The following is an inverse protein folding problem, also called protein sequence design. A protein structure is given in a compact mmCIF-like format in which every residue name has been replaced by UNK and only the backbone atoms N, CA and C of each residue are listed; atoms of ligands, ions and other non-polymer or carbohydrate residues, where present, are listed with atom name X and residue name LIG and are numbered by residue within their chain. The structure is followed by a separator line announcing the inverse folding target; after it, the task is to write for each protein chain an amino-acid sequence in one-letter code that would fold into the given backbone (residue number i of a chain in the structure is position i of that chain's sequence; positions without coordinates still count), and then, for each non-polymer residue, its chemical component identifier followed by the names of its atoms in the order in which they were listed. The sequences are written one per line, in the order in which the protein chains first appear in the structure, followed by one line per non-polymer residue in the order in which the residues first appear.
data_IF_455296619114
#
_entry.id   IF_455296619114
#
_cell.length_a   1.000
_cell.length_b   1.000
_cell.length_c   1.000
_cell.angle_alpha   90.00
_cell.angle_beta   90.00
_cell.angle_gamma   90.00
#
_symmetry.space_group_name_H-M   'P 1'
#
loop_
_entity.id
_entity.type
_entity.pdbx_description
1 polymer ?
#
# COMPACT_ATOMS: atom_id res chain seq x y z
N UNK A 1 0.79 10.40 -2.86
CA UNK A 1 -0.40 10.56 -2.96
C UNK A 1 -1.06 11.66 -4.39
N UNK A 2 -1.85 12.95 -3.26
CA UNK A 2 -2.33 13.66 -4.63
C UNK A 2 -1.74 14.13 -5.84
N UNK A 3 -0.34 14.66 -5.68
CA UNK A 3 0.07 14.64 -6.64
C UNK A 3 0.14 13.62 -8.33
N UNK A 4 0.64 12.81 -7.46
CA UNK A 4 0.44 11.30 -8.69
C UNK A 4 -0.94 11.22 -8.92
N UNK A 5 -2.02 11.45 -8.45
CA UNK A 5 -4.01 11.16 -8.57
C UNK A 5 -3.95 12.56 -9.58
N UNK A 6 -4.10 13.67 -8.82
CA UNK A 6 -4.21 14.99 -10.19
C UNK A 6 -3.32 14.69 -11.36
N UNK A 7 -2.59 14.54 -11.39
CA UNK A 7 -0.61 14.64 -12.50
C UNK A 7 -1.89 12.93 -13.42
N UNK A 8 -2.53 12.27 -12.99
CA UNK A 8 -2.10 10.78 -13.59
C UNK A 8 -0.90 10.24 -13.74
N UNK A 9 0.12 10.05 -12.58
CA UNK A 9 1.26 10.08 -12.54
C UNK A 9 1.19 8.39 -13.17
N UNK A 10 2.49 8.12 -13.70
CA UNK A 10 2.44 6.62 -13.75
C UNK A 10 3.57 6.34 -12.64
N UNK A 11 3.21 5.23 -11.80
CA UNK A 11 3.88 5.13 -10.50
C UNK A 11 4.29 3.74 -10.68
N UNK A 12 5.89 3.46 -10.03
CA UNK A 12 6.30 2.08 -9.82
C UNK A 12 5.86 1.02 -8.99
N UNK A 13 5.70 0.24 -9.13
CA UNK A 13 4.69 -0.69 -8.21
C UNK A 13 6.24 -1.08 -7.28
N UNK A 14 5.86 -1.41 -6.33
CA UNK A 14 6.85 -2.11 -5.15
C UNK A 14 6.58 -3.22 -5.07
N UNK A 15 8.00 -4.27 -5.54
CA UNK A 15 7.41 -5.57 -5.28
C UNK A 15 7.50 -6.21 -3.96
N UNK A 16 6.12 -6.26 -3.27
CA UNK A 16 6.05 -6.78 -2.29
C UNK A 16 6.84 -8.22 -1.70
N UNK A 17 7.18 -9.09 -2.52
CA UNK A 17 7.37 -10.46 -2.31
C UNK A 17 8.91 -10.25 -1.69
N UNK A 18 9.28 -9.41 -2.72
CA UNK A 18 10.92 -9.00 -2.44
C UNK A 18 11.08 -7.80 -1.00
N UNK A 19 10.03 -7.43 -0.69
CA UNK A 19 9.72 -6.42 0.76
C UNK A 19 9.58 -6.85 1.65
N UNK A 20 9.79 -8.20 1.59
CA UNK A 20 8.53 -8.83 2.47
C UNK A 20 9.33 -9.00 4.18
N UNK A 21 9.44 -8.09 5.07
CA UNK A 21 9.58 -8.07 6.60
C UNK A 21 8.21 -9.20 7.00
N UNK A 22 8.65 -10.26 7.74
CA UNK A 22 7.54 -10.82 8.73
C UNK A 22 6.09 -10.61 8.75
N UNK A 23 6.47 -9.35 9.43
CA UNK A 23 5.16 -8.36 9.63
C UNK A 23 4.41 -7.96 8.18
N UNK A 24 5.04 -7.68 7.45
CA UNK A 24 4.75 -7.20 6.15
C UNK A 24 3.87 -8.62 5.25
N UNK A 25 4.39 -9.73 5.48
CA UNK A 25 3.93 -11.19 5.19
C UNK A 25 2.53 -11.48 6.09
N UNK A 26 2.29 -11.29 7.08
CA UNK A 26 1.41 -11.20 7.81
C UNK A 26 0.21 -10.89 7.37
N UNK A 27 0.41 -9.26 7.52
CA UNK A 27 -0.43 -8.32 6.89
C UNK A 27 -0.84 -8.68 5.21
N UNK A 28 -0.21 -9.26 4.26
CA UNK A 28 -0.85 -9.46 3.03
C UNK A 28 -1.60 -10.71 2.95
N UNK A 29 -1.20 -11.76 3.92
CA UNK A 29 -1.78 -13.35 4.45
C UNK A 29 -3.43 -12.73 4.89
N UNK A 30 -3.43 -11.59 6.11
CA UNK A 30 -4.65 -11.74 6.68
C UNK A 30 -5.33 -10.58 5.57
N UNK A 31 -4.99 -10.08 4.38
CA UNK A 31 -5.73 -9.16 3.29
C UNK A 31 -6.19 -10.17 2.95
N UNK A 32 -5.75 -11.27 2.03
CA UNK A 32 -5.98 -12.31 1.26
C UNK A 32 -7.07 -13.04 2.01
N UNK A 33 -6.55 -13.08 3.23
CA UNK A 33 -7.64 -14.05 4.08
C UNK A 33 -9.24 -13.20 3.69
N UNK A 34 -9.06 -12.07 4.28
CA UNK A 34 -10.49 -10.98 4.03
C UNK A 34 -11.08 -10.72 2.49
N UNK A 35 -10.32 -11.41 1.24
CA UNK A 35 -10.58 -11.30 0.16
C UNK A 35 -10.12 -10.32 -0.71
N UNK A 36 -8.74 -9.48 -0.47
CA UNK A 36 -8.20 -8.32 -0.83
C UNK A 36 -7.20 -8.78 -1.21
N UNK A 37 -6.62 -7.71 -2.48
CA UNK A 37 -5.05 -8.15 -3.08
C UNK A 37 -4.81 -6.72 -2.77
N UNK A 38 -3.24 -6.64 -2.24
CA UNK A 38 -2.74 -5.31 -1.85
C UNK A 38 -1.58 -5.28 -2.86
N UNK A 39 -1.64 -3.93 -3.26
CA UNK A 39 -0.78 -3.03 -4.31
C UNK A 39 0.14 -1.50 -3.18
N UNK A 40 1.52 -1.95 -3.38
CA UNK A 40 1.82 -0.57 -2.94
C UNK A 40 2.93 0.01 -3.91
N UNK A 41 3.00 1.38 -4.06
CA UNK A 41 3.59 2.24 -4.87
C UNK A 41 4.52 3.00 -4.66
N UNK A 42 5.33 2.95 -5.29
CA UNK A 42 6.65 4.41 -4.72
C UNK A 42 5.74 5.63 -5.38
N UNK A 43 5.65 6.67 -4.61
CA UNK A 43 4.92 8.13 -4.62
C UNK A 43 5.93 9.10 -4.62
N UNK A 44 7.21 8.98 -4.34
CA UNK A 44 8.10 9.93 -4.48
C UNK A 44 8.08 11.37 -5.16
N UNK A 45 8.35 12.40 -4.73
CA UNK A 45 7.97 13.33 -5.54
C UNK A 45 9.66 14.32 -6.05
N UNK A 46 9.54 15.18 -5.72
CA UNK A 46 10.84 16.08 -5.75
C UNK A 46 11.93 15.70 -4.64
N UNK A 47 11.68 15.22 -3.32
CA UNK A 47 12.39 14.99 -2.03
C UNK A 47 13.03 13.25 -2.11
N UNK A 48 13.98 13.19 -1.75
CA UNK A 48 14.97 11.53 -1.39
C UNK A 48 14.38 11.16 -0.16
N UNK A 49 13.05 11.13 -0.43
CA UNK A 49 12.28 11.00 1.33
C UNK A 49 10.96 9.85 0.67
N UNK A 50 11.06 8.67 1.10
CA UNK A 50 10.26 7.18 0.85
C UNK A 50 8.95 7.49 0.80
N UNK A 51 7.99 7.40 0.04
CA UNK A 51 6.83 7.72 0.18
C UNK A 51 6.23 6.92 -0.76
N UNK A 52 5.39 6.04 -0.03
CA UNK A 52 4.33 4.62 -0.19
C UNK A 52 2.82 4.82 -0.85
N UNK A 53 2.37 4.62 -1.79
CA UNK A 53 0.99 4.72 -1.71
C UNK A 53 0.63 3.11 -1.79
N UNK A 54 -0.09 2.82 -1.00
CA UNK A 54 -1.11 1.53 -0.72
C UNK A 54 -2.18 1.46 -1.15
N UNK A 55 -2.73 0.42 -1.55
CA UNK A 55 -3.85 -0.01 -2.20
C UNK A 55 -4.38 -1.51 -1.88
N UNK A 56 -5.23 -1.62 -1.24
CA UNK A 56 -6.14 -2.78 -1.03
C UNK A 56 -7.43 -2.76 -2.21
N UNK A 57 -7.42 -3.84 -2.57
CA UNK A 57 -8.54 -3.98 -3.81
C UNK A 57 -9.37 -5.46 -3.42
N UNK A 58 -11.08 -5.17 -3.07
CA UNK A 58 -11.57 -6.18 -2.88
C UNK A 58 -11.50 -7.23 -4.33
N UNK A 59 -11.47 -8.50 -3.79
CA UNK A 59 -11.52 -9.78 -5.22
C UNK A 59 -12.71 -9.49 -6.04
N UNK A 60 -14.32 -9.35 -5.40
CA UNK A 60 -15.43 -9.63 -5.51
C UNK A 60 -16.40 -8.22 -6.33
N UNK A 61 -15.26 -6.82 -5.78
CA UNK A 61 -16.03 -6.05 -6.67
C UNK A 61 -17.38 -5.22 -5.56
N UNK A 62 -17.67 -5.36 -4.58
CA UNK A 62 -18.75 -5.10 -3.54
C UNK A 62 -18.30 -3.72 -2.73
N UNK A 63 -19.11 -3.09 -1.85
CA UNK A 63 -19.15 -2.18 -1.07
C UNK A 63 -17.27 -2.05 -0.04
N UNK A 64 -16.95 -0.99 -0.27
CA UNK A 64 -15.25 -1.18 0.12
C UNK A 64 -14.13 -1.65 -0.79
N UNK A 65 -14.63 -1.89 -2.23
CA UNK A 65 -13.86 -2.27 -3.01
C UNK A 65 -12.26 -1.89 -2.94
N UNK A 66 -12.17 -0.41 -2.70
CA UNK A 66 -10.75 0.18 -2.05
C UNK A 66 -10.85 0.87 -1.10
N UNK A 67 -9.52 0.19 -0.57
CA UNK A 67 -8.99 0.95 0.41
C UNK A 67 -7.23 1.90 -0.19
N UNK A 68 -7.29 2.88 0.62
CA UNK A 68 -6.20 3.92 0.44
C UNK A 68 -5.41 3.99 1.73
N UNK A 69 -3.99 4.40 1.31
CA UNK A 69 -3.14 4.87 2.01
C UNK A 69 -2.06 5.69 1.55
N UNK A 70 -1.36 6.40 2.28
CA UNK A 70 0.13 6.72 2.03
C UNK A 70 0.78 7.54 3.33
N UNK A 71 1.91 6.63 3.29
CA UNK A 71 3.25 6.66 4.16
C UNK A 71 4.66 7.61 3.96
N UNK A 72 4.93 8.18 4.26
CA UNK A 72 6.22 8.67 4.49
C UNK A 72 7.26 8.65 5.27
N UNK A 73 8.53 8.50 5.06
CA UNK A 73 9.54 7.96 6.27
C UNK A 73 10.38 7.79 5.63
N UNK A 74 11.85 7.75 6.48
CA UNK A 74 13.24 7.57 6.11
C UNK A 74 13.29 6.40 5.90
N UNK A 75 13.65 5.22 6.55
CA UNK A 75 13.80 3.85 6.25
C UNK A 75 12.32 3.31 5.18
N UNK A 76 13.16 2.84 4.19
CA UNK A 76 11.89 2.36 3.12
C UNK A 76 11.01 1.15 3.65
N UNK A 77 11.86 0.28 4.31
CA UNK A 77 11.02 -0.67 4.53
C UNK A 77 9.75 -0.73 5.62
N UNK A 78 10.43 0.20 7.04
CA UNK A 78 9.66 0.49 7.24
C UNK A 78 8.11 1.73 7.21
N UNK A 79 8.38 2.47 5.86
CA UNK A 79 7.59 2.94 5.01
C UNK A 79 6.73 2.08 4.39
N UNK A 80 6.74 1.05 4.00
CA UNK A 80 6.15 0.23 3.53
C UNK A 80 5.28 -0.44 4.48
N UNK A 81 5.54 -1.00 5.50
CA UNK A 81 5.16 -1.35 6.69
C UNK A 81 4.08 -0.57 7.16
N UNK A 82 4.53 0.69 7.12
CA UNK A 82 3.55 1.71 7.47
C UNK A 82 2.13 1.62 7.36
N UNK A 83 2.61 2.17 5.55
CA UNK A 83 1.16 2.02 4.72
C UNK A 83 0.49 0.82 4.48
N UNK A 84 1.07 -0.65 4.79
CA UNK A 84 0.35 -1.56 4.62
C UNK A 84 -0.58 -1.62 5.90
N UNK A 85 0.10 -1.13 7.01
CA UNK A 85 -0.83 -1.45 8.41
C UNK A 85 -2.01 -0.53 8.14
N UNK A 86 -1.85 1.13 7.73
CA UNK A 86 -3.18 1.77 7.57
C UNK A 86 -3.74 1.13 6.56
N UNK A 87 -3.60 0.79 5.67
CA UNK A 87 -4.49 0.56 4.28
C UNK A 87 -5.29 -0.67 5.00
N UNK A 88 -5.11 -1.45 5.35
CA UNK A 88 -5.51 -2.73 6.33
C UNK A 88 -6.69 -2.61 7.83
N UNK A 89 -6.36 -1.34 7.89
CA UNK A 89 -7.22 -0.84 9.19
C UNK A 89 -8.64 -0.20 8.79
N UNK A 90 -8.87 0.04 7.24
CA UNK A 90 -10.02 0.13 6.76
C UNK A 90 -10.58 -1.09 6.01
N UNK A 91 -10.19 -1.77 6.21
CA UNK A 91 -10.97 -3.47 5.42
C UNK A 91 -11.86 -3.86 7.06
N UNK A 92 -12.79 -4.82 6.61
CA UNK A 92 -13.49 -5.14 7.62
C UNK A 92 -13.06 -6.44 7.98
N UNK A 93 -12.80 -6.56 9.19
CA UNK A 93 -12.20 -7.98 9.93
C UNK A 93 -13.41 -9.23 10.04
#
# INVERSE_FOLDING_TARGET
FLLAWYGRARLTAIDLTTATTPAVRSMLDRAALHGYDVHAFDTRMDLAVPVVTALAVRRDGGHGTLSFSAAAGFDPADTVEAALSEVLTYIPH
#
